data_IF_942989292109
#
_entry.id   IF_942989292109
#
_cell.length_a   1.000
_cell.length_b   1.000
_cell.length_c   1.000
_cell.angle_alpha   90.00
_cell.angle_beta   90.00
_cell.angle_gamma   90.00
#
_symmetry.space_group_name_H-M   'P 1'
#
loop_
_entity.id
_entity.type
_entity.pdbx_description
1 polymer ?
#
# COMPACT_ATOMS: atom_id res chain seq x y z
N UNK A 1 -14.10 10.33 -22.08
CA UNK A 1 -12.94 10.49 -22.41
C UNK A 1 -11.82 9.65 -21.39
N UNK A 2 -11.41 8.59 -22.11
CA UNK A 2 -10.94 8.13 -21.44
C UNK A 2 -9.38 7.96 -20.95
N UNK A 3 -9.58 7.80 -19.35
CA UNK A 3 -8.30 8.41 -18.65
C UNK A 3 -7.48 7.03 -18.72
N UNK A 4 -6.36 6.91 -18.95
CA UNK A 4 -5.27 5.81 -18.99
C UNK A 4 -4.45 6.28 -17.92
N UNK A 5 -4.78 5.86 -16.78
CA UNK A 5 -3.65 5.70 -15.43
C UNK A 5 -3.05 7.24 -14.95
N UNK A 6 -3.11 7.18 -13.34
CA UNK A 6 -4.28 7.37 -12.80
C UNK A 6 -3.47 8.75 -11.17
N UNK A 7 -4.70 9.64 -10.90
CA UNK A 7 -3.97 10.88 -10.87
C UNK A 7 -4.58 11.48 -9.59
N UNK A 8 -4.18 11.82 -8.40
CA UNK A 8 -4.99 12.64 -7.35
C UNK A 8 -3.96 13.54 -6.87
N UNK A 9 -3.17 14.16 -7.66
CA UNK A 9 -2.97 14.96 -8.98
C UNK A 9 -1.47 14.78 -10.05
N UNK A 10 -1.22 14.05 -10.22
CA UNK A 10 -0.04 13.24 -10.85
C UNK A 10 1.04 13.10 -9.36
N UNK A 11 0.44 12.24 -8.56
CA UNK A 11 0.61 12.08 -7.26
C UNK A 11 1.24 13.43 -6.63
N UNK A 12 0.55 14.19 -6.88
CA UNK A 12 0.73 15.44 -6.26
C UNK A 12 2.43 16.34 -6.52
N UNK A 13 2.46 15.65 -7.97
CA UNK A 13 3.82 16.23 -8.70
C UNK A 13 5.24 15.77 -8.47
N UNK A 14 5.63 14.68 -8.32
CA UNK A 14 6.81 13.77 -8.09
C UNK A 14 7.59 14.28 -6.67
N UNK A 15 7.50 13.65 -5.91
CA UNK A 15 8.98 13.57 -4.73
C UNK A 15 10.28 13.86 -5.29
N UNK A 16 10.74 15.21 -5.36
CA UNK A 16 11.38 15.73 -6.00
C UNK A 16 12.96 15.56 -5.77
N UNK A 17 13.83 15.25 -6.54
CA UNK A 17 14.92 15.38 -6.64
C UNK A 17 15.87 13.87 -6.39
N UNK A 18 15.92 12.83 -7.22
CA UNK A 18 16.46 11.72 -7.03
C UNK A 18 16.72 10.68 -7.76
N UNK A 19 16.71 10.95 -9.56
CA UNK A 19 17.56 9.97 -10.19
C UNK A 19 19.13 9.47 -10.47
N UNK A 20 19.52 9.28 -9.35
CA UNK A 20 21.17 8.54 -10.09
C UNK A 20 20.97 6.98 -10.00
N UNK A 21 20.73 6.50 -10.99
CA UNK A 21 21.51 5.49 -11.76
C UNK A 21 21.41 4.15 -10.90
N UNK A 22 20.36 3.15 -11.42
CA UNK A 22 20.96 1.60 -11.90
C UNK A 22 20.34 0.92 -10.89
N UNK A 23 20.04 -0.29 -11.68
CA UNK A 23 19.96 -2.18 -11.24
C UNK A 23 19.63 -2.62 -12.48
N UNK A 24 20.35 -3.06 -14.08
CA UNK A 24 20.01 -4.00 -14.34
C UNK A 24 19.98 -5.65 -14.03
N UNK A 25 19.19 -6.28 -14.21
CA UNK A 25 18.91 -7.74 -14.46
C UNK A 25 18.71 -8.65 -13.23
N UNK A 26 17.76 -9.09 -12.64
CA UNK A 26 17.81 -10.88 -13.16
C UNK A 26 16.46 -11.44 -12.61
N UNK A 27 16.15 -12.34 -13.59
CA UNK A 27 14.85 -13.03 -13.37
C UNK A 27 13.76 -13.72 -12.06
N UNK A 28 12.78 -13.07 -12.12
CA UNK A 28 11.70 -14.27 -11.48
C UNK A 28 10.98 -15.03 -11.72
N UNK A 29 10.79 -16.36 -11.86
CA UNK A 29 9.62 -17.26 -12.39
C UNK A 29 8.52 -17.30 -11.58
N UNK A 30 7.32 -16.37 -12.24
CA UNK A 30 6.06 -16.36 -11.62
C UNK A 30 5.50 -17.99 -11.77
N UNK A 31 5.10 -18.68 -10.31
CA UNK A 31 4.54 -19.37 -10.14
C UNK A 31 3.23 -19.47 -9.09
N UNK A 32 2.35 -19.34 -9.05
CA UNK A 32 1.23 -19.24 -7.93
C UNK A 32 0.08 -18.90 -8.02
N UNK A 33 -1.02 -20.30 -8.56
CA UNK A 33 -2.14 -20.11 -8.42
C UNK A 33 -3.52 -18.83 -8.32
N UNK A 34 -4.56 -19.29 -9.04
CA UNK A 34 -5.26 -18.01 -9.08
C UNK A 34 -6.81 -17.79 -8.03
N UNK A 35 -6.37 -17.78 -6.60
CA UNK A 35 -7.42 -17.50 -5.78
C UNK A 35 -7.80 -16.57 -4.59
N UNK A 36 -6.74 -16.22 -4.44
CA UNK A 36 -6.46 -14.70 -3.35
C UNK A 36 -6.45 -13.07 -3.84
N UNK A 37 -5.74 -13.47 -5.23
CA UNK A 37 -5.37 -12.13 -5.91
C UNK A 37 -6.92 -11.45 -6.31
N UNK A 38 -7.88 -11.40 -6.14
CA UNK A 38 -8.77 -10.52 -6.76
C UNK A 38 -8.98 -9.67 -5.95
N UNK A 39 -8.32 -9.25 -4.32
CA UNK A 39 -8.67 -8.09 -3.63
C UNK A 39 -7.18 -7.16 -3.08
N UNK A 40 -6.31 -7.74 -3.81
CA UNK A 40 -4.86 -6.96 -3.50
C UNK A 40 -4.75 -5.65 -4.91
N UNK A 41 -4.97 -4.50 -4.97
CA UNK A 41 -4.58 -3.45 -5.98
C UNK A 41 -3.64 -3.52 -6.39
N UNK A 42 -3.65 -4.63 -7.45
CA UNK A 42 -2.29 -4.77 -8.32
C UNK A 42 -2.12 -3.57 -8.92
N UNK A 43 -0.97 -2.96 -9.37
CA UNK A 43 -0.45 -1.91 -10.09
C UNK A 43 -1.17 -2.87 -11.67
N UNK A 44 -1.93 -1.83 -12.28
CA UNK A 44 -2.11 -2.76 -13.61
C UNK A 44 -0.97 -2.96 -14.45
N UNK A 45 -1.12 -3.80 -15.68
CA UNK A 45 -0.41 -4.74 -16.85
C UNK A 45 0.85 -3.81 -17.12
N UNK A 46 0.68 -2.29 -16.71
CA UNK A 46 1.61 -0.70 -16.74
C UNK A 46 2.25 -0.46 -15.70
N UNK A 47 1.98 -1.13 -15.10
CA UNK A 47 2.56 -0.62 -13.12
C UNK A 47 2.07 0.58 -12.38
N UNK A 48 0.88 0.95 -13.17
CA UNK A 48 0.24 2.27 -12.86
C UNK A 48 -0.57 1.87 -11.29
N UNK A 49 -0.21 2.78 -10.78
CA UNK A 49 -1.28 2.32 -9.10
C UNK A 49 -2.05 3.78 -9.19
N UNK A 50 -3.47 2.93 -8.37
CA UNK A 50 -4.47 3.49 -8.21
C UNK A 50 -4.58 4.53 -6.88
N UNK A 51 -4.63 5.74 -7.02
CA UNK A 51 -4.94 6.67 -5.97
C UNK A 51 -6.02 7.41 -5.27
N UNK A 52 -6.83 7.36 -6.95
CA UNK A 52 -8.42 7.47 -6.89
C UNK A 52 -9.33 7.22 -6.23
N UNK A 53 -9.22 5.82 -6.37
CA UNK A 53 -10.40 5.32 -5.70
C UNK A 53 -10.47 5.36 -4.35
N UNK A 54 -11.52 5.72 -3.55
CA UNK A 54 -11.37 5.87 -2.12
C UNK A 54 -11.20 4.82 -1.30
N UNK A 55 -10.61 4.48 -0.32
CA UNK A 55 -10.11 3.84 0.63
C UNK A 55 -10.82 3.35 1.62
N UNK A 56 -11.78 2.46 2.13
CA UNK A 56 -12.81 2.90 3.68
C UNK A 56 -12.03 2.13 4.44
N UNK A 57 -11.36 3.20 5.53
CA UNK A 57 -10.77 2.66 6.79
C UNK A 57 -11.71 3.08 8.08
N UNK A 58 -12.86 3.00 8.31
CA UNK A 58 -14.06 3.18 9.54
C UNK A 58 -14.42 1.20 9.89
N UNK A 59 -14.17 1.36 11.07
CA UNK A 59 -14.26 -0.34 11.54
C UNK A 59 -12.93 -0.91 11.76
N UNK A 60 -11.78 -0.27 11.13
CA UNK A 60 -10.38 -0.88 11.02
C UNK A 60 -9.49 -1.05 12.14
N UNK A 61 -9.88 -0.26 13.38
CA UNK A 61 -9.12 0.37 14.58
C UNK A 61 -8.32 1.26 13.86
N UNK A 62 -8.59 1.76 13.46
CA UNK A 62 -7.96 3.84 12.48
C UNK A 62 -7.81 4.88 13.55
N UNK A 63 -7.13 4.89 14.34
CA UNK A 63 -6.61 5.99 14.73
C UNK A 63 -6.78 7.25 14.51
N UNK A 64 -6.94 7.74 12.79
CA UNK A 64 -7.25 8.58 12.32
C UNK A 64 -8.26 8.86 11.97
N UNK A 65 -9.72 8.21 11.87
CA UNK A 65 -10.70 7.97 11.79
C UNK A 65 -11.71 7.37 12.79
N UNK A 66 -11.08 6.22 13.47
CA UNK A 66 -12.14 5.53 14.77
C UNK A 66 -12.04 6.24 15.30
N UNK A 67 -10.74 6.43 16.25
CA UNK A 67 -10.78 7.04 17.51
C UNK A 67 -11.39 8.48 17.86
N UNK A 68 -11.54 9.28 17.18
CA UNK A 68 -12.60 10.50 17.04
C UNK A 68 -14.30 10.08 16.85
N UNK A 69 -14.25 9.12 16.23
CA UNK A 69 -15.75 8.64 16.66
C UNK A 69 -15.64 8.34 18.12
N UNK A 70 -15.09 7.45 18.59
CA UNK A 70 -14.97 6.54 20.22
C UNK A 70 -15.13 7.82 21.30
N UNK A 71 -14.32 9.28 21.26
CA UNK A 71 -13.90 9.86 21.90
C UNK A 71 -15.20 10.76 22.38
N UNK A 72 -15.63 10.88 20.90
CA UNK A 72 -17.05 11.82 21.01
C UNK A 72 -16.56 13.42 20.83
N UNK A 73 -15.03 13.30 20.45
CA UNK A 73 -14.72 14.54 19.87
C UNK A 73 -15.60 15.40 19.20
N UNK A 74 -15.74 14.74 17.89
CA UNK A 74 -17.06 15.12 17.14
C UNK A 74 -18.06 14.42 17.01
N UNK A 75 -19.33 15.23 16.98
CA UNK A 75 -20.69 14.30 16.51
C UNK A 75 -20.37 13.91 15.22
N UNK A 76 -19.80 14.02 14.49
CA UNK A 76 -19.93 13.47 12.87
C UNK A 76 -18.08 13.80 12.42
N UNK A 77 -17.46 12.90 11.69
CA UNK A 77 -16.63 12.89 11.12
C UNK A 77 -16.58 13.20 9.54
N UNK A 78 -16.16 14.60 8.88
CA UNK A 78 -16.26 15.55 7.68
C UNK A 78 -15.10 14.76 6.92
N UNK A 79 -14.09 14.88 7.58
CA UNK A 79 -12.67 14.17 7.04
C UNK A 79 -11.71 14.18 8.04
N UNK A 80 -10.61 13.20 7.79
CA UNK A 80 -9.55 12.44 8.85
C UNK A 80 -8.29 13.10 7.94
N UNK A 81 -8.38 14.58 8.67
CA UNK A 81 -6.79 15.15 8.28
C UNK A 81 -5.78 15.93 9.36
N UNK A 82 -5.60 15.26 10.71
CA UNK A 82 -5.06 14.80 11.87
C UNK A 82 -3.77 14.20 11.39
N UNK A 83 -4.02 13.40 11.78
CA UNK A 83 -2.74 12.22 11.83
C UNK A 83 -1.94 11.67 10.60
N UNK A 84 -0.87 11.68 10.83
CA UNK A 84 0.43 11.84 9.67
C UNK A 84 0.13 9.95 8.91
N UNK A 85 -0.95 9.31 8.73
CA UNK A 85 -0.64 8.46 7.82
C UNK A 85 -1.79 8.43 6.38
N UNK A 86 -1.71 7.68 5.49
CA UNK A 86 -2.03 7.75 4.35
C UNK A 86 -3.52 6.82 4.42
N UNK A 87 -4.56 7.52 3.58
CA UNK A 87 -5.75 6.96 2.99
C UNK A 87 -5.57 5.63 1.58
N UNK A 88 -4.60 5.39 1.63
CA UNK A 88 -4.58 4.48 0.23
C UNK A 88 -4.07 2.98 0.56
N UNK A 89 -4.17 1.92 -0.37
CA UNK A 89 -3.77 0.59 -0.41
C UNK A 89 -2.33 0.65 -0.38
N UNK A 90 -1.63 -0.18 0.37
CA UNK A 90 -0.43 -0.75 0.69
C UNK A 90 0.28 -0.88 -0.75
N UNK A 91 1.59 -0.72 -0.99
CA UNK A 91 1.70 -0.92 -2.39
C UNK A 91 1.60 -3.11 -2.39
N UNK A 92 1.71 -3.28 -3.61
CA UNK A 92 1.15 -4.75 -3.89
C UNK A 92 2.44 -5.70 -3.22
N UNK A 93 3.71 -5.46 -3.42
CA UNK A 93 4.79 -6.14 -3.41
C UNK A 93 4.99 -5.90 -1.99
N UNK A 94 4.63 -5.05 -1.04
CA UNK A 94 4.42 -5.12 0.36
C UNK A 94 3.92 -5.99 1.14
N UNK A 95 2.13 -5.74 0.60
CA UNK A 95 1.32 -7.49 0.88
C UNK A 95 1.18 -8.36 0.54
N UNK A 96 1.88 -8.62 -0.50
CA UNK A 96 2.60 -10.28 -1.26
C UNK A 96 3.40 -10.72 -0.28
N UNK A 97 4.65 -9.58 0.14
CA UNK A 97 5.55 -10.16 0.76
C UNK A 97 5.56 -10.27 2.14
N UNK A 98 4.26 -9.83 2.90
CA UNK A 98 3.60 -9.93 4.10
C UNK A 98 2.80 -11.45 4.02
N UNK A 99 1.70 -11.51 3.06
CA UNK A 99 0.57 -12.75 2.58
C UNK A 99 2.25 -13.93 2.78
N UNK A 100 3.00 -14.11 1.63
CA UNK A 100 4.28 -14.87 1.69
C UNK A 100 4.72 -15.15 3.20
N UNK A 101 4.93 -13.92 4.16
CA UNK A 101 5.10 -14.33 5.06
C UNK A 101 4.26 -14.74 6.23
N UNK A 102 3.18 -14.87 6.03
CA UNK A 102 1.97 -15.13 6.98
C UNK A 102 1.95 -16.84 6.62
N UNK A 103 2.10 -17.23 5.25
CA UNK A 103 2.08 -18.55 5.03
C UNK A 103 2.86 -19.32 5.59
N UNK A 104 4.27 -18.93 6.30
CA UNK A 104 5.20 -19.90 6.81
C UNK A 104 4.33 -19.52 8.53
N UNK A 105 3.56 -20.84 8.58
CA UNK A 105 3.16 -20.55 10.22
C UNK A 105 3.87 -21.10 10.94
N UNK A 106 5.29 -20.67 11.25
CA UNK A 106 6.08 -19.94 12.21
C UNK A 106 6.79 -18.83 12.82
N UNK A 107 6.12 -17.95 13.64
CA UNK A 107 6.35 -16.56 13.79
C UNK A 107 7.58 -16.52 14.92
N UNK A 108 8.17 -17.64 15.36
CA UNK A 108 9.28 -17.25 16.17
C UNK A 108 10.34 -15.85 16.05
N UNK A 109 11.99 -16.18 16.64
CA UNK A 109 12.68 -15.27 16.18
C UNK A 109 13.11 -14.96 15.13
N UNK A 110 13.48 -14.06 14.61
CA UNK A 110 13.64 -13.27 12.95
C UNK A 110 15.37 -13.18 13.33
N UNK A 111 16.16 -13.27 12.31
CA UNK A 111 17.38 -13.07 11.64
C UNK A 111 16.90 -11.75 10.59
N UNK A 112 17.39 -10.62 10.90
CA UNK A 112 17.69 -9.83 9.88
C UNK A 112 18.19 -9.95 8.68
N UNK A 113 17.53 -10.20 7.32
CA UNK A 113 17.57 -10.58 6.26
C UNK A 113 18.71 -9.52 5.82
N UNK A 114 19.91 -10.77 4.69
CA UNK A 114 21.44 -9.64 4.36
C UNK A 114 20.29 -8.92 3.72
N UNK A 115 19.16 -8.86 2.82
CA UNK A 115 19.04 -7.66 1.92
C UNK A 115 18.47 -6.28 2.56
N UNK A 116 18.58 -5.92 3.81
CA UNK A 116 18.05 -5.60 4.62
C UNK A 116 19.62 -4.24 5.11
N UNK A 117 20.45 -4.55 4.97
CA UNK A 117 21.83 -3.73 5.14
C UNK A 117 22.09 -2.86 3.89
N UNK A 118 21.84 -1.64 3.88
CA UNK A 118 22.63 -1.19 2.34
C UNK A 118 24.28 -1.13 2.45
#
# INVERSE_FOLDING_TARGET
MPQTGLNRRSFLRGAGLTTLAGAVGSGISLRGGPAAAAALGEADANGTFDFDTPYNRLGTDSVKWDQALRQNEMGTIVAGMGIADMDFRCAPVITRALQDRIAHENWGYLEIPKAFVE
#
